data_IF_339313009827
#
_entry.id   IF_339313009827
#
_cell.length_a   1.000
_cell.length_b   1.000
_cell.length_c   1.000
_cell.angle_alpha   90.00
_cell.angle_beta   90.00
_cell.angle_gamma   90.00
#
_symmetry.space_group_name_H-M   'P 1'
#
loop_
_entity.id
_entity.type
_entity.pdbx_description
1 polymer ?
#
# COMPACT_ATOMS: atom_id res chain seq x y z
N UNK A 1 10.72 7.53 8.31
CA UNK A 1 10.34 8.93 7.66
C UNK A 1 12.13 8.55 6.13
N UNK A 2 12.91 8.47 6.60
CA UNK A 2 14.75 8.02 5.92
C UNK A 2 14.46 6.75 5.46
N UNK A 3 14.00 5.91 5.86
CA UNK A 3 13.49 4.25 5.30
C UNK A 3 12.96 4.32 4.43
N UNK A 4 11.57 4.74 4.43
CA UNK A 4 10.66 5.41 3.46
C UNK A 4 10.87 6.38 2.07
N UNK A 5 12.17 7.16 2.31
CA UNK A 5 12.38 7.96 1.24
C UNK A 5 13.46 7.33 0.69
N UNK A 6 14.64 6.49 1.29
CA UNK A 6 15.40 5.65 0.51
C UNK A 6 15.40 4.24 -0.38
N UNK A 7 13.72 3.65 0.12
CA UNK A 7 13.08 2.66 -0.72
C UNK A 7 12.60 3.00 -1.82
N UNK A 8 11.92 4.21 -1.27
CA UNK A 8 11.28 4.90 -2.98
C UNK A 8 12.20 5.22 -3.85
N UNK A 9 13.41 6.14 -3.49
CA UNK A 9 14.56 6.03 -4.52
C UNK A 9 14.84 5.14 -5.16
N UNK A 10 15.72 4.24 -4.54
CA UNK A 10 15.97 2.40 -4.85
C UNK A 10 14.80 1.51 -5.50
N UNK A 11 13.71 2.03 -5.39
CA UNK A 11 12.89 1.35 -5.94
C UNK A 11 12.41 2.14 -7.65
N UNK A 12 13.10 3.43 -7.23
CA UNK A 12 12.17 4.24 -8.77
C UNK A 12 13.18 4.58 -9.80
N UNK A 13 15.13 4.46 -8.90
CA UNK A 13 15.73 5.17 -9.96
C UNK A 13 16.44 3.92 -10.91
N UNK A 14 15.96 2.55 -10.56
CA UNK A 14 16.79 1.46 -11.78
C UNK A 14 16.46 1.67 -12.49
N UNK A 15 15.34 1.81 -13.11
CA UNK A 15 14.61 1.94 -14.40
C UNK A 15 15.59 3.25 -15.28
N UNK A 16 16.62 3.77 -14.97
CA UNK A 16 17.27 4.91 -15.24
C UNK A 16 18.55 4.67 -15.52
N UNK A 17 19.11 3.35 -14.93
CA UNK A 17 20.44 2.57 -15.19
C UNK A 17 20.17 1.25 -15.42
N UNK A 18 19.11 1.06 -16.30
CA UNK A 18 18.82 -0.20 -17.60
C UNK A 18 18.14 -0.86 -16.65
N UNK A 19 18.10 -1.31 -15.46
CA UNK A 19 17.18 -2.31 -14.82
C UNK A 19 15.61 -2.26 -14.82
N UNK A 20 15.41 -2.47 -15.86
CA UNK A 20 13.69 -1.89 -16.22
C UNK A 20 13.72 -0.95 -17.21
N UNK A 21 12.80 -0.62 -16.99
CA UNK A 21 12.94 0.60 -18.15
C UNK A 21 11.30 1.77 -17.97
N UNK A 22 11.24 3.04 -18.27
CA UNK A 22 9.93 3.89 -17.99
C UNK A 22 9.31 3.64 -19.74
N UNK A 23 8.27 3.29 -19.58
CA UNK A 23 7.84 3.62 -21.47
C UNK A 23 6.41 4.39 -21.13
N UNK A 24 6.09 4.51 -22.44
CA UNK A 24 4.66 5.36 -22.10
C UNK A 24 3.68 4.04 -22.48
N UNK A 25 2.11 4.13 -21.40
CA UNK A 25 1.62 3.39 -21.60
C UNK A 25 0.32 3.98 -22.37
N UNK A 26 -0.89 2.80 -22.22
CA UNK A 26 -2.20 3.34 -22.87
C UNK A 26 -2.49 3.62 -24.21
N UNK A 27 -2.83 5.24 -24.21
CA UNK A 27 -2.83 6.22 -24.57
C UNK A 27 -1.65 6.69 -25.19
N UNK A 28 -0.39 6.38 -24.47
CA UNK A 28 0.61 7.18 -24.80
C UNK A 28 0.96 9.24 -23.63
N UNK A 29 -0.30 9.34 -23.22
CA UNK A 29 -0.45 10.31 -22.22
C UNK A 29 -0.04 9.96 -20.94
N UNK A 30 0.95 9.19 -20.87
CA UNK A 30 1.29 8.89 -19.13
C UNK A 30 2.78 8.17 -19.54
N UNK A 31 3.74 8.23 -18.71
CA UNK A 31 4.82 6.85 -18.67
C UNK A 31 4.41 6.41 -17.21
N UNK A 32 4.65 5.03 -17.39
CA UNK A 32 4.89 3.85 -16.44
C UNK A 32 6.05 3.07 -16.38
N UNK A 33 6.69 1.91 -15.42
CA UNK A 33 7.32 0.92 -15.67
C UNK A 33 7.12 -0.08 -17.01
N UNK A 34 8.45 -0.45 -17.35
CA UNK A 34 8.15 -1.71 -18.40
C UNK A 34 7.34 -2.78 -17.97
N UNK A 35 6.50 -3.17 -17.88
CA UNK A 35 5.86 -4.36 -17.49
C UNK A 35 5.22 -4.62 -18.84
N UNK A 36 5.86 -5.06 -20.16
CA UNK A 36 5.71 -5.79 -21.36
C UNK A 36 6.60 -6.35 -21.74
N UNK A 37 8.18 -5.34 -21.77
CA UNK A 37 9.10 -6.25 -22.32
C UNK A 37 9.45 -7.57 -21.31
N UNK A 38 9.43 -8.86 -21.91
CA UNK A 38 9.68 -9.89 -21.37
C UNK A 38 11.10 -10.52 -21.08
N UNK A 39 12.07 -9.90 -20.76
CA UNK A 39 13.11 -9.92 -20.13
C UNK A 39 13.87 -10.58 -19.07
N UNK A 40 14.78 -10.77 -18.83
CA UNK A 40 15.13 -11.61 -17.43
C UNK A 40 15.55 -10.09 -16.49
N UNK A 41 15.50 -9.17 -16.92
CA UNK A 41 16.62 -8.11 -16.53
C UNK A 41 14.55 -7.02 -16.17
N UNK A 42 14.22 -6.89 -17.05
CA UNK A 42 12.52 -5.78 -16.72
C UNK A 42 11.96 -7.25 -15.71
N UNK A 43 11.72 -8.38 -15.99
CA UNK A 43 10.94 -9.05 -14.87
C UNK A 43 11.27 -9.01 -13.33
N UNK A 44 12.85 -9.06 -13.66
CA UNK A 44 13.26 -9.16 -11.68
C UNK A 44 12.83 -7.67 -11.23
N UNK A 45 13.05 -6.95 -11.76
CA UNK A 45 12.33 -5.24 -11.76
C UNK A 45 11.17 -5.09 -11.08
N UNK A 46 10.39 -6.05 -11.68
CA UNK A 46 9.01 -5.92 -11.70
C UNK A 46 8.63 -6.89 -10.25
N UNK A 47 9.56 -7.94 -10.13
CA UNK A 47 9.27 -9.08 -9.03
C UNK A 47 9.74 -8.06 -7.99
N UNK A 48 11.07 -7.22 -7.72
CA UNK A 48 11.27 -6.32 -6.84
C UNK A 48 10.03 -5.29 -6.43
N UNK A 49 9.64 -4.41 -7.25
CA UNK A 49 8.80 -3.55 -7.37
C UNK A 49 7.64 -4.10 -6.57
N UNK A 50 7.19 -5.50 -7.27
CA UNK A 50 5.72 -5.89 -6.10
C UNK A 50 6.13 -6.37 -4.83
N UNK A 51 6.91 -6.66 -4.56
CA UNK A 51 7.74 -7.09 -3.14
C UNK A 51 7.74 -6.06 -2.29
N UNK A 52 8.18 -5.10 -2.73
CA UNK A 52 8.74 -3.53 -1.68
C UNK A 52 8.04 -3.46 -1.46
N UNK A 53 7.04 -2.78 -2.97
CA UNK A 53 6.29 -1.41 -3.05
C UNK A 53 4.72 -2.32 -2.65
N UNK A 54 4.47 -3.32 -2.80
CA UNK A 54 2.66 -4.05 -2.67
C UNK A 54 2.76 -4.88 -1.59
N UNK A 55 3.37 -5.64 -1.45
CA UNK A 55 3.14 -7.20 -0.55
C UNK A 55 3.59 -6.69 0.78
N UNK A 56 5.29 -6.48 0.72
CA UNK A 56 5.49 -5.78 2.39
C UNK A 56 4.44 -5.08 3.29
N UNK A 57 4.55 -3.94 2.51
CA UNK A 57 3.27 -2.74 2.76
C UNK A 57 1.84 -3.66 3.45
N UNK A 58 1.50 -4.15 2.54
CA UNK A 58 0.45 -5.13 3.08
C UNK A 58 0.30 -5.98 3.84
N UNK A 59 1.47 -6.45 3.86
CA UNK A 59 1.74 -7.54 5.37
C UNK A 59 1.78 -6.93 6.44
N UNK A 60 2.58 -5.86 6.36
CA UNK A 60 2.93 -4.90 7.54
C UNK A 60 1.39 -4.00 7.94
N UNK A 61 0.38 -3.88 7.06
CA UNK A 61 -0.70 -3.68 7.76
C UNK A 61 -2.10 -4.25 7.89
N UNK A 62 -1.57 -5.67 7.37
CA UNK A 62 -2.72 -6.75 7.92
C UNK A 62 -1.94 -7.16 9.56
N UNK A 63 -0.58 -7.04 10.04
CA UNK A 63 -0.08 -6.83 10.85
C UNK A 63 -0.97 -6.12 12.34
N UNK A 64 -0.41 -5.03 11.80
CA UNK A 64 -1.03 -3.12 12.21
C UNK A 64 -2.15 -4.06 12.50
N UNK A 65 -3.04 -4.31 12.11
CA UNK A 65 -4.51 -4.05 12.28
C UNK A 65 -4.97 -5.04 13.06
N UNK A 66 -4.72 -6.78 13.13
CA UNK A 66 -4.52 -7.63 14.03
C UNK A 66 -3.96 -7.18 15.59
N UNK A 67 -2.55 -6.58 15.53
CA UNK A 67 -2.44 -5.75 16.93
C UNK A 67 -3.29 -4.55 17.23
N UNK A 68 -3.79 -4.27 17.04
CA UNK A 68 -4.80 -2.89 16.80
C UNK A 68 -5.70 -3.80 17.67
N UNK A 69 -6.77 -4.75 17.20
CA UNK A 69 -8.23 -5.56 17.25
C UNK A 69 -7.70 -5.74 18.56
N UNK A 70 -6.38 -6.41 18.92
CA UNK A 70 -5.90 -7.16 20.18
C UNK A 70 -6.02 -6.39 21.38
N UNK A 71 -5.16 -5.10 20.89
CA UNK A 71 -4.86 -3.70 21.76
C UNK A 71 -5.98 -3.19 22.45
N UNK A 72 -7.42 -3.40 21.25
CA UNK A 72 -8.76 -2.58 21.85
C UNK A 72 -9.31 -3.74 22.73
N UNK A 73 -9.29 -5.10 22.28
CA UNK A 73 -9.93 -6.08 23.27
C UNK A 73 -9.35 -6.10 24.53
N UNK A 74 -8.08 -6.03 24.62
CA UNK A 74 -7.28 -5.73 25.95
C UNK A 74 -7.68 -4.72 26.20
N UNK A 75 -7.69 -3.36 26.06
CA UNK A 75 -8.32 -1.96 26.47
C UNK A 75 -9.35 -2.33 26.85
N UNK A 76 -10.17 -2.56 26.53
CA UNK A 76 -11.75 -2.90 26.59
C UNK A 76 -11.81 -3.61 28.32
N UNK A 77 -10.96 -4.95 28.23
CA UNK A 77 -10.82 -5.49 29.24
C UNK A 77 -10.46 -4.71 30.53
N UNK A 78 -9.34 -4.10 30.10
CA UNK A 78 -8.87 -3.69 31.26
C UNK A 78 -9.60 -2.65 31.62
N UNK A 79 -10.20 -1.77 30.92
CA UNK A 79 -11.26 -0.87 31.58
C UNK A 79 -12.21 -1.38 32.39
N UNK A 80 -12.92 -2.11 32.23
CA UNK A 80 -13.85 -2.41 32.85
C UNK A 80 -13.34 -3.22 34.53
N UNK A 81 -12.16 -3.40 34.59
CA UNK A 81 -11.63 -4.09 35.72
C UNK A 81 -11.06 -2.87 36.33
N UNK A 82 -10.91 -1.51 35.81
CA UNK A 82 -9.69 -0.44 36.34
C UNK A 82 -11.32 0.24 36.57
N UNK A 83 -12.57 0.09 37.10
CA UNK A 83 -13.75 0.86 37.36
C UNK A 83 -13.79 0.71 39.10
N UNK A 84 -12.62 -0.45 39.79
CA UNK A 84 -12.65 -0.81 41.06
C UNK A 84 -11.86 -0.01 41.89
N UNK A 85 -10.75 0.81 41.07
CA UNK A 85 -9.42 1.51 42.05
C UNK A 85 -8.63 2.36 41.20
N UNK A 86 -9.29 3.78 40.46
CA UNK A 86 -8.79 4.65 40.11
C UNK A 86 -9.44 5.87 40.44
N UNK A 87 -9.08 6.63 40.35
CA UNK A 87 -9.65 8.67 40.08
C UNK A 87 -10.46 8.27 39.29
N UNK A 88 -11.31 8.55 39.26
CA UNK A 88 -11.87 9.21 38.05
C UNK A 88 -12.09 9.85 36.72
N UNK A 89 -11.27 10.75 37.33
CA UNK A 89 -10.59 11.79 36.28
C UNK A 89 -9.35 11.52 35.52
N UNK A 90 -8.50 10.73 36.05
CA UNK A 90 -7.20 10.19 35.48
C UNK A 90 -7.46 9.20 34.64
N UNK A 91 -8.23 8.04 34.95
CA UNK A 91 -8.93 7.30 33.89
C UNK A 91 -9.88 7.61 32.85
N UNK A 92 -10.51 8.73 33.09
CA UNK A 92 -11.02 8.97 31.56
C UNK A 92 -10.40 9.70 30.69
N UNK A 93 -9.09 10.62 31.46
CA UNK A 93 -8.12 11.60 30.37
C UNK A 93 -7.47 10.02 29.76
N UNK A 94 -7.28 9.21 30.04
CA UNK A 94 -6.16 7.77 29.41
C UNK A 94 -6.90 7.35 28.64
N UNK A 95 -8.45 7.28 29.14
CA UNK A 95 -9.03 6.56 27.56
C UNK A 95 -9.61 7.67 26.56
N UNK A 96 -9.50 8.77 27.07
CA UNK A 96 -9.91 9.90 25.93
C UNK A 96 -8.63 10.03 24.91
N UNK A 97 -7.07 10.01 25.07
CA UNK A 97 -6.41 10.00 24.15
C UNK A 97 -6.18 8.07 23.78
N UNK A 98 -6.59 7.12 24.52
CA UNK A 98 -6.30 5.80 23.81
C UNK A 98 -6.92 6.00 22.77
N UNK A 99 -8.38 6.91 22.81
CA UNK A 99 -9.15 6.74 21.43
C UNK A 99 -8.90 7.51 20.66
N UNK A 100 -8.28 8.39 20.89
CA UNK A 100 -7.78 9.23 19.76
C UNK A 100 -6.63 8.67 18.87
N UNK A 101 -5.66 8.45 19.61
CA UNK A 101 -5.01 7.50 19.38
C UNK A 101 -5.02 6.74 17.87
N UNK A 102 -6.11 5.64 18.85
CA UNK A 102 -7.17 4.20 18.08
C UNK A 102 -7.55 4.99 17.26
N UNK A 103 -8.44 6.49 16.83
CA UNK A 103 -8.83 6.73 15.52
C UNK A 103 -8.11 7.51 15.07
N UNK A 104 -6.49 7.88 14.64
CA UNK A 104 -5.65 8.36 14.03
C UNK A 104 -5.15 7.15 13.10
N UNK A 105 -4.56 5.83 14.36
CA UNK A 105 -4.12 4.63 13.68
C UNK A 105 -5.51 4.02 12.35
N UNK A 106 -6.32 4.03 13.20
CA UNK A 106 -7.74 3.61 11.76
C UNK A 106 -7.61 4.49 10.84
N UNK A 107 -7.73 5.85 10.90
CA UNK A 107 -7.91 6.32 9.57
C UNK A 107 -6.66 6.12 8.98
N UNK A 108 -5.20 6.22 9.22
CA UNK A 108 -4.22 5.59 8.24
C UNK A 108 -4.09 4.88 7.85
N UNK A 109 -4.50 3.57 8.29
CA UNK A 109 -4.65 2.10 7.98
C UNK A 109 -5.67 2.31 6.40
N UNK A 110 -7.22 2.70 7.13
CA UNK A 110 -8.40 2.71 6.00
C UNK A 110 -7.59 3.58 5.05
N UNK A 111 -6.77 5.02 4.64
CA UNK A 111 -6.67 5.35 3.73
C UNK A 111 -5.24 4.57 2.46
N UNK A 112 -4.66 3.84 3.41
CA UNK A 112 -3.72 3.04 3.16
C UNK A 112 -3.97 1.48 2.50
N UNK A 113 -5.10 1.38 3.42
CA UNK A 113 -5.95 0.27 2.59
C UNK A 113 -6.72 0.31 0.74
N UNK A 114 -7.30 1.43 1.06
CA UNK A 114 -7.66 2.13 -0.08
C UNK A 114 -6.88 2.45 -1.26
N UNK A 115 -5.54 2.49 -0.77
CA UNK A 115 -4.69 3.26 -2.02
C UNK A 115 -4.05 1.83 -2.47
N UNK A 116 -3.89 0.78 -1.37
CA UNK A 116 -3.46 -0.59 -2.40
C UNK A 116 -4.65 -1.54 -2.70
N UNK A 117 -6.44 -0.95 -2.28
CA UNK A 117 -7.08 -1.43 -2.96
C UNK A 117 -7.27 -0.72 -4.57
N UNK A 118 -6.94 0.74 -4.85
CA UNK A 118 -7.14 1.31 -6.58
C UNK A 118 -5.96 0.68 -6.71
N UNK A 119 -5.06 0.50 -6.47
CA UNK A 119 -3.49 -0.03 -6.82
C UNK A 119 -3.58 -1.55 -7.75
N UNK A 120 -4.71 -1.96 -6.77
CA UNK A 120 -4.53 -3.86 -6.91
C UNK A 120 -5.32 -4.15 -8.72
N UNK A 121 -6.39 -3.38 -9.39
CA UNK A 121 -6.45 -3.76 -10.49
C UNK A 121 -5.23 -3.66 -11.40
N UNK A 122 -4.71 -2.52 -11.64
CA UNK A 122 -3.40 -1.94 -12.51
C UNK A 122 -2.57 -3.28 -12.13
N UNK A 123 -1.83 -3.40 -10.96
CA UNK A 123 -1.05 -4.43 -10.02
C UNK A 123 -1.32 -5.78 -11.00
N UNK A 124 -2.37 -6.40 -10.80
CA UNK A 124 -2.89 -7.47 -11.92
C UNK A 124 -2.61 -7.31 -13.15
N UNK A 125 -3.30 -6.54 -14.24
CA UNK A 125 -2.83 -6.34 -15.31
C UNK A 125 -1.31 -6.25 -15.77
N UNK A 126 -0.13 -5.57 -14.89
CA UNK A 126 0.47 -5.21 -15.44
C UNK A 126 1.59 -6.60 -15.03
N UNK A 127 0.70 -7.62 -14.16
CA UNK A 127 1.52 -9.15 -13.67
C UNK A 127 0.96 -10.39 -15.18
N UNK A 128 0.00 -9.81 -15.28
CA UNK A 128 -0.78 -10.85 -16.14
C UNK A 128 -0.19 -10.34 -17.27
N UNK A 129 0.02 -9.24 -18.34
CA UNK A 129 0.98 -8.81 -19.04
C UNK A 129 2.42 -9.53 -19.34
N UNK A 130 3.06 -9.36 -18.02
CA UNK A 130 4.25 -9.82 -17.84
C UNK A 130 5.05 -11.12 -17.70
N UNK A 131 3.81 -11.77 -17.17
CA UNK A 131 3.75 -13.42 -16.75
C UNK A 131 3.06 -14.18 -17.76
N UNK A 132 1.49 -13.64 -17.92
CA UNK A 132 0.63 -14.39 -18.37
C UNK A 132 0.88 -13.53 -20.03
N UNK A 133 -0.62 -14.47 -21.07
CA UNK A 133 -0.42 -13.98 -22.31
C UNK A 133 -0.97 -12.87 -22.72
N UNK A 134 -0.03 -12.06 -23.33
CA UNK A 134 0.17 -10.15 -23.30
C UNK A 134 -1.77 -10.07 -24.57
N UNK A 135 -2.12 -10.88 -25.15
CA UNK A 135 -2.84 -10.36 -25.67
C UNK A 135 -4.04 -9.73 -25.16
N UNK A 136 -4.30 -9.73 -24.22
CA UNK A 136 -5.72 -9.54 -23.01
C UNK A 136 -5.35 -7.70 -22.84
N UNK A 137 -3.96 -7.73 -22.96
CA UNK A 137 -4.00 -6.18 -22.68
C UNK A 137 -4.48 -5.27 -23.71
N UNK A 138 -5.61 -4.67 -23.57
CA UNK A 138 -5.79 -4.12 -24.45
C UNK A 138 -5.86 -2.75 -24.31
N UNK A 139 -5.39 -1.05 -24.57
CA UNK A 139 -5.42 -0.13 -24.45
C UNK A 139 -6.37 0.46 -23.38
N UNK A 140 -7.71 0.12 -23.50
CA UNK A 140 -8.80 0.25 -22.69
C UNK A 140 -8.87 -0.25 -21.63
N UNK A 141 -8.40 -1.32 -21.09
CA UNK A 141 -8.21 -2.45 -20.09
C UNK A 141 -7.05 -1.86 -19.48
N UNK A 142 -5.77 -1.16 -19.43
CA UNK A 142 -5.16 -0.77 -19.05
C UNK A 142 -4.96 0.56 -18.49
N UNK A 143 -5.94 1.43 -19.12
CA UNK A 143 -6.34 2.91 -19.31
C UNK A 143 -7.08 3.26 -17.75
N UNK A 144 -8.27 2.45 -17.62
CA UNK A 144 -9.36 2.60 -16.51
C UNK A 144 -8.71 2.12 -15.08
N UNK A 145 -8.30 1.13 -14.91
CA UNK A 145 -7.35 0.91 -13.64
C UNK A 145 -6.33 1.78 -13.19
N UNK A 146 -5.40 2.22 -14.43
CA UNK A 146 -4.28 3.53 -14.02
C UNK A 146 -4.62 4.35 -13.93
N UNK A 147 -6.34 5.06 -13.78
CA UNK A 147 -6.99 6.69 -13.85
C UNK A 147 -7.54 6.63 -12.42
N UNK A 148 -7.96 5.16 -11.97
CA UNK A 148 -8.06 5.02 -10.55
C UNK A 148 -6.82 4.73 -9.67
N UNK A 149 -5.69 4.62 -10.04
CA UNK A 149 -4.53 3.94 -8.91
C UNK A 149 -3.66 5.35 -9.29
N UNK A 150 -3.64 6.06 -10.27
CA UNK A 150 -3.14 7.78 -9.98
C UNK A 150 -3.96 8.64 -9.34
N UNK A 151 -5.22 8.43 -9.46
CA UNK A 151 -6.38 9.01 -8.50
C UNK A 151 -5.87 9.25 -6.82
N UNK A 152 -5.84 8.41 -6.70
CA UNK A 152 -5.73 7.73 -5.39
C UNK A 152 -4.65 8.07 -4.64
N UNK A 153 -3.34 9.18 -5.66
CA UNK A 153 -2.25 9.65 -4.71
C UNK A 153 -2.40 11.07 -4.94
N UNK A 154 -3.37 11.42 -5.25
CA UNK A 154 -3.61 13.36 -5.18
C UNK A 154 -4.08 13.41 -4.36
N UNK A 155 -4.80 12.93 -3.26
CA UNK A 155 -5.41 12.99 -1.57
C UNK A 155 -4.73 12.18 -1.03
#
# INVERSE_FOLDING_TARGET
IVVVWVLSILLSIPPFFGWGAYIPEGFQTSCTFDYLTKTARTRTYIVVLYLFGFLIPLIIIGVCYVLIIRGVRRHDQKMLTMTRSMKTEDARANNMRARSELRISKIAMTVTCLFIISWSPYAIIALIAQFGPAHWITPLVSELPMMLAKSSSMH
#
